data_IF_563100428379
#
_entry.id   IF_563100428379
#
_cell.length_a   1.000
_cell.length_b   1.000
_cell.length_c   1.000
_cell.angle_alpha   90.00
_cell.angle_beta   90.00
_cell.angle_gamma   90.00
#
_symmetry.space_group_name_H-M   'P 1'
#
loop_
_entity.id
_entity.type
_entity.pdbx_description
1 polymer ?
#
# COMPACT_ATOMS: atom_id res chain seq x y z
N UNK A 1 -33.07 -33.30 -18.70
CA UNK A 1 -32.70 -32.68 -18.63
C UNK A 1 -32.61 -31.99 -17.97
N UNK A 2 -32.40 -31.25 -18.07
CA UNK A 2 -32.78 -30.47 -17.82
C UNK A 2 -31.50 -30.10 -16.63
N UNK A 3 -31.26 -29.89 -16.56
CA UNK A 3 -30.29 -29.80 -15.77
C UNK A 3 -28.61 -28.87 -15.72
N UNK A 4 -29.24 -28.54 -16.88
CA UNK A 4 -28.27 -27.57 -17.46
C UNK A 4 -28.31 -26.04 -17.08
N UNK A 5 -29.10 -25.77 -17.01
CA UNK A 5 -29.34 -24.56 -16.23
C UNK A 5 -28.13 -23.98 -14.86
N UNK A 6 -28.05 -24.94 -14.34
CA UNK A 6 -26.79 -24.72 -13.79
C UNK A 6 -25.89 -23.99 -13.69
N UNK A 7 -24.96 -24.14 -14.76
CA UNK A 7 -24.25 -23.42 -14.98
C UNK A 7 -23.50 -22.04 -14.83
N UNK A 8 -24.58 -21.77 -15.52
CA UNK A 8 -24.85 -20.42 -15.41
C UNK A 8 -24.62 -19.10 -14.39
N UNK A 9 -24.58 -19.82 -13.42
CA UNK A 9 -24.35 -18.98 -12.39
C UNK A 9 -22.88 -18.63 -11.72
N UNK A 10 -22.31 -19.39 -11.91
CA UNK A 10 -20.95 -19.22 -11.53
C UNK A 10 -20.29 -18.63 -11.97
N UNK A 11 -20.14 -18.34 -13.38
CA UNK A 11 -19.86 -16.50 -13.75
C UNK A 11 -19.77 -15.65 -13.13
N UNK A 12 -20.54 -15.38 -12.45
CA UNK A 12 -20.92 -13.81 -12.25
C UNK A 12 -19.77 -13.68 -10.77
N UNK A 13 -19.97 -14.25 -9.75
CA UNK A 13 -19.14 -14.01 -8.72
C UNK A 13 -17.48 -13.49 -8.85
N UNK A 14 -17.51 -14.02 -10.07
CA UNK A 14 -15.69 -13.42 -10.24
C UNK A 14 -15.37 -11.90 -10.36
N UNK A 15 -16.07 -11.22 -10.50
CA UNK A 15 -16.14 -9.97 -10.92
C UNK A 15 -16.15 -9.20 -9.64
N UNK A 16 -16.60 -9.46 -8.77
CA UNK A 16 -16.50 -8.75 -7.59
C UNK A 16 -15.04 -9.19 -6.71
N UNK A 17 -14.55 -10.07 -7.09
CA UNK A 17 -13.40 -9.94 -6.52
C UNK A 17 -12.10 -8.93 -6.61
N UNK A 18 -12.30 -7.98 -7.49
CA UNK A 18 -11.03 -7.27 -8.01
C UNK A 18 -11.23 -6.67 -6.50
N UNK A 19 -10.10 -6.54 -6.13
CA UNK A 19 -9.68 -5.50 -5.22
C UNK A 19 -8.97 -4.33 -5.97
N UNK A 20 -9.62 -3.13 -5.36
CA UNK A 20 -9.23 -1.47 -5.59
C UNK A 20 -7.99 -0.86 -4.47
N UNK A 21 -7.26 -0.42 -4.66
CA UNK A 21 -6.36 0.46 -3.85
C UNK A 21 -7.26 1.45 -3.67
N UNK A 22 -7.58 1.66 -2.18
CA UNK A 22 -8.44 2.43 -1.43
C UNK A 22 -7.74 3.69 -1.49
N UNK A 23 -8.36 4.63 -1.80
CA UNK A 23 -7.94 6.44 -1.34
C UNK A 23 -8.29 6.47 -0.22
N UNK A 24 -8.97 6.15 0.74
CA UNK A 24 -8.94 5.85 2.22
C UNK A 24 -8.05 4.99 2.65
N UNK A 25 -7.53 3.92 2.27
CA UNK A 25 -6.27 3.39 3.23
C UNK A 25 -5.36 4.26 2.71
N UNK A 26 -5.02 5.17 1.61
CA UNK A 26 -4.08 5.66 1.05
C UNK A 26 -3.69 6.92 2.33
N UNK A 27 -5.17 7.78 2.52
CA UNK A 27 -5.44 8.58 3.30
C UNK A 27 -4.49 8.39 4.71
N UNK A 28 -5.30 7.28 5.52
CA UNK A 28 -4.95 6.12 6.37
C UNK A 28 -3.57 6.23 6.37
N UNK A 29 -2.57 5.60 5.52
CA UNK A 29 -1.69 5.22 5.26
C UNK A 29 -0.35 6.95 5.57
N UNK A 30 -1.11 7.81 5.02
CA UNK A 30 -0.27 9.33 4.67
C UNK A 30 -0.39 9.63 6.08
N UNK A 31 -1.87 9.31 7.15
CA UNK A 31 -1.52 10.06 8.64
C UNK A 31 -0.86 9.03 9.63
N UNK A 32 -0.16 7.79 9.18
CA UNK A 32 0.20 6.85 10.15
C UNK A 32 1.59 7.00 9.99
N UNK A 33 1.87 7.48 8.45
CA UNK A 33 3.33 8.06 8.28
C UNK A 33 3.69 9.41 9.18
N UNK A 34 2.78 10.02 8.67
CA UNK A 34 3.39 11.17 9.35
C UNK A 34 3.22 11.15 10.73
N UNK A 35 2.20 10.97 11.44
CA UNK A 35 2.06 10.32 13.51
C UNK A 35 3.41 9.62 13.63
N UNK A 36 3.90 8.93 12.93
CA UNK A 36 4.90 7.72 13.85
C UNK A 36 6.15 7.68 12.78
N UNK A 37 5.94 7.65 11.93
CA UNK A 37 7.38 7.39 10.95
C UNK A 37 7.96 8.67 10.30
N UNK A 38 7.24 9.79 10.00
CA UNK A 38 8.25 10.99 10.03
C UNK A 38 9.61 11.75 10.78
N UNK A 39 9.25 11.55 11.74
CA UNK A 39 10.03 11.94 13.03
C UNK A 39 11.84 10.65 12.50
N UNK A 40 11.27 9.81 12.47
CA UNK A 40 12.27 8.65 12.28
C UNK A 40 13.31 8.75 10.89
N UNK A 41 12.29 8.91 9.91
CA UNK A 41 13.04 8.56 8.74
C UNK A 41 13.40 10.17 8.72
N UNK A 42 12.79 11.24 8.48
CA UNK A 42 13.63 12.17 8.78
C UNK A 42 13.15 13.23 7.24
N UNK A 43 12.34 12.79 6.47
CA UNK A 43 11.53 13.68 5.71
C UNK A 43 10.09 13.38 5.97
N UNK A 44 9.43 14.03 4.56
CA UNK A 44 7.77 13.50 4.18
C UNK A 44 7.36 12.20 4.20
N UNK A 45 6.44 11.73 4.04
CA UNK A 45 5.99 10.50 3.76
C UNK A 45 5.47 10.54 1.87
N UNK A 46 5.98 11.62 1.27
CA UNK A 46 5.70 12.06 -0.38
C UNK A 46 7.28 11.55 -0.64
N UNK A 47 8.31 12.22 0.26
CA UNK A 47 9.51 11.70 0.06
C UNK A 47 10.43 10.67 0.45
N UNK A 48 9.10 9.71 1.06
CA UNK A 48 9.55 7.98 1.70
C UNK A 48 8.75 7.57 -0.27
N UNK A 49 7.33 7.79 -0.35
CA UNK A 49 6.83 7.03 -1.30
C UNK A 49 7.51 7.00 -2.71
N UNK A 50 8.15 8.20 -3.19
CA UNK A 50 8.86 8.28 -4.13
C UNK A 50 10.16 7.82 -4.66
N UNK A 51 10.00 7.07 -3.68
CA UNK A 51 11.52 5.87 -3.39
C UNK A 51 11.10 4.66 -4.87
N UNK A 52 10.49 4.65 -5.18
CA UNK A 52 9.84 3.65 -5.68
C UNK A 52 8.77 4.11 -7.07
N UNK A 53 8.84 3.72 -8.18
CA UNK A 53 7.40 3.54 -9.20
C UNK A 53 6.49 2.79 -8.33
N UNK A 54 5.38 3.17 -9.13
CA UNK A 54 4.44 1.88 -8.06
C UNK A 54 4.64 0.48 -8.59
N UNK A 55 5.20 -0.18 -9.97
CA UNK A 55 5.20 -1.30 -9.81
C UNK A 55 6.57 -1.75 -8.91
N UNK A 56 7.17 -1.38 -8.42
CA UNK A 56 8.18 -1.85 -7.74
C UNK A 56 7.65 -2.05 -6.35
N UNK A 57 6.85 -1.18 -5.96
CA UNK A 57 5.85 -0.98 -4.61
C UNK A 57 4.90 -2.23 -4.79
N UNK A 58 5.13 -2.36 -5.88
CA UNK A 58 4.15 -3.30 -6.13
C UNK A 58 4.70 -4.71 -5.59
N UNK A 59 6.31 -5.10 -6.05
CA UNK A 59 7.04 -5.85 -5.76
C UNK A 59 7.19 -6.22 -4.70
N UNK A 60 7.50 -4.86 -3.89
CA UNK A 60 8.32 -5.41 -2.73
C UNK A 60 6.83 -5.60 -1.91
N UNK A 61 6.08 -5.13 -1.73
CA UNK A 61 5.14 -5.64 -1.01
C UNK A 61 5.08 -7.23 -1.66
N UNK A 62 4.58 -7.62 -2.12
CA UNK A 62 4.31 -9.09 -2.69
C UNK A 62 5.25 -9.58 -1.97
N UNK A 63 6.76 -9.42 -1.77
CA UNK A 63 7.62 -9.98 -1.61
C UNK A 63 7.64 -10.13 -0.01
N UNK A 64 6.74 -9.27 -0.08
CA UNK A 64 7.11 -9.73 1.84
C UNK A 64 8.15 -9.17 2.44
N UNK A 65 8.72 -7.79 1.78
CA UNK A 65 10.25 -6.88 2.20
C UNK A 65 9.45 -5.29 2.50
N UNK A 66 8.45 -5.16 2.40
CA UNK A 66 7.88 -3.72 2.95
C UNK A 66 8.53 -3.01 4.27
N UNK A 67 8.38 -3.94 5.30
CA UNK A 67 9.56 -3.79 6.57
C UNK A 67 11.23 -3.40 6.12
N UNK A 68 11.50 -4.27 5.64
CA UNK A 68 12.84 -4.25 4.99
C UNK A 68 13.27 -3.00 4.20
N UNK A 69 12.22 -2.54 3.30
CA UNK A 69 12.50 -1.65 2.57
C UNK A 69 12.37 -0.34 3.30
N UNK A 70 11.41 -0.26 4.39
CA UNK A 70 11.55 0.43 4.91
C UNK A 70 12.38 1.65 5.88
N UNK A 71 13.34 -0.06 6.58
CA UNK A 71 14.37 0.22 7.36
C UNK A 71 15.17 0.96 6.67
N UNK A 72 15.58 0.49 5.40
CA UNK A 72 16.41 1.24 4.23
C UNK A 72 16.41 2.52 4.11
N UNK A 73 15.23 2.75 3.65
CA UNK A 73 14.88 3.91 3.43
C UNK A 73 15.48 4.95 4.41
N UNK A 74 14.56 4.28 5.54
CA UNK A 74 14.91 4.98 7.15
C UNK A 74 15.71 4.67 8.13
N UNK A 75 16.36 4.92 8.61
CA UNK A 75 17.42 4.32 8.88
C UNK A 75 17.40 3.93 10.00
N UNK A 76 16.75 4.97 10.74
CA UNK A 76 16.55 5.00 12.32
C UNK A 76 15.04 4.64 12.70
N UNK A 77 14.54 4.14 11.99
CA UNK A 77 13.37 3.36 12.59
C UNK A 77 13.46 2.35 13.11
N UNK A 78 12.56 2.27 14.12
CA UNK A 78 12.26 0.64 14.75
C UNK A 78 11.65 -0.04 14.40
N UNK A 79 11.91 -1.02 13.33
CA UNK A 79 10.96 -1.33 12.70
C UNK A 79 9.59 -2.33 13.48
N UNK A 80 10.18 -2.90 14.79
CA UNK A 80 9.30 -3.61 16.13
C UNK A 80 8.48 -3.02 16.61
N UNK A 81 9.04 -1.07 16.51
CA UNK A 81 7.79 -0.43 17.14
C UNK A 81 6.50 -0.24 16.03
N UNK A 82 6.63 -0.51 14.99
CA UNK A 82 5.54 -0.22 14.13
C UNK A 82 4.45 -1.08 14.16
N UNK A 83 3.28 -1.14 14.17
CA UNK A 83 1.93 -1.91 14.38
C UNK A 83 2.06 -2.62 13.58
N UNK A 84 1.90 -4.05 13.92
CA UNK A 84 1.17 -4.59 12.49
C UNK A 84 0.79 -4.33 11.25
N UNK A 85 -0.62 -3.95 12.00
CA UNK A 85 -1.82 -3.35 11.11
C UNK A 85 -1.80 -2.18 10.36
N UNK A 86 -0.64 -1.09 10.92
CA UNK A 86 -0.07 -0.62 9.62
C UNK A 86 0.34 -0.45 8.16
N UNK A 87 1.03 -1.71 8.43
CA UNK A 87 1.58 -1.58 7.09
C UNK A 87 0.88 -2.06 5.86
N UNK A 88 -0.32 -2.51 5.75
CA UNK A 88 -1.38 -2.30 5.12
C UNK A 88 -1.46 -0.72 4.36
N UNK A 89 -1.32 -0.15 4.99
CA UNK A 89 -1.82 1.31 4.49
C UNK A 89 -0.55 2.22 4.41
N UNK A 90 0.22 1.92 5.04
CA UNK A 90 1.51 2.44 4.59
C UNK A 90 1.88 2.25 2.83
N UNK A 91 1.70 0.69 2.69
CA UNK A 91 1.79 0.34 1.09
C UNK A 91 0.67 0.89 0.41
N UNK A 92 -0.44 1.23 0.62
CA UNK A 92 -1.46 2.00 -0.25
C UNK A 92 -0.94 2.96 -0.53
N UNK A 93 -0.19 3.90 0.57
CA UNK A 93 -0.16 5.01 0.86
C UNK A 93 1.29 5.57 -0.27
N UNK A 94 2.34 3.86 -0.12
CA UNK A 94 3.47 4.67 -0.80
C UNK A 94 2.93 4.03 -2.42
N UNK A 95 2.46 3.21 -3.20
CA UNK A 95 1.71 3.05 -3.80
C UNK A 95 1.25 4.19 -4.54
N UNK A 96 0.47 4.34 -3.51
CA UNK A 96 -0.54 6.04 -4.68
C UNK A 96 0.14 7.16 -4.70
N UNK A 97 0.97 7.50 -4.26
CA UNK A 97 2.03 8.27 -4.16
C UNK A 97 3.24 8.53 -4.79
N UNK A 98 3.73 7.32 -5.59
CA UNK A 98 4.88 7.04 -6.22
C UNK A 98 5.75 7.88 -6.81
N UNK A 99 6.60 7.14 -7.68
CA UNK A 99 7.19 8.55 -8.32
C UNK A 99 6.57 8.65 -9.76
N UNK A 100 5.55 7.73 -10.07
CA UNK A 100 6.12 7.48 -11.61
C UNK A 100 3.99 8.17 -11.04
N UNK A 101 3.49 7.98 -9.87
CA UNK A 101 2.27 8.70 -9.84
C UNK A 101 2.02 9.53 -10.09
N UNK A 102 0.91 10.55 -10.71
CA UNK A 102 0.74 12.30 -11.07
C UNK A 102 -0.19 13.04 -10.14
N UNK A 103 -0.24 11.57 -8.97
CA UNK A 103 -0.82 12.52 -7.73
C UNK A 103 -0.13 13.32 -6.55
N UNK A 104 -0.90 13.96 -6.36
CA UNK A 104 0.25 14.67 -4.90
C UNK A 104 -0.73 14.58 -4.06
N UNK A 105 -0.47 14.14 -2.54
CA UNK A 105 -1.26 14.22 -1.36
C UNK A 105 -1.54 15.54 -1.03
N UNK A 106 -2.86 16.00 -0.74
CA UNK A 106 -2.99 17.29 0.28
C UNK A 106 -2.43 16.85 1.88
N UNK A 107 -1.78 18.13 1.75
CA UNK A 107 -1.47 18.36 3.38
C UNK A 107 -1.88 18.55 5.00
#
# INVERSE_FOLDING_TARGET
MKNQSLLVTVSTTLLLLFPSTSLADARKGQKIFKKNFRKSCGFSGVKFSRNHTQEEWXKIXKEGHLQEETKRICXRIKIEDXKESWWKDIYEFSYEYASDSLKIPSC
#
